data_IF_664171634767
#
_entry.id   IF_664171634767
#
_cell.length_a   1.000
_cell.length_b   1.000
_cell.length_c   1.000
_cell.angle_alpha   90.00
_cell.angle_beta   90.00
_cell.angle_gamma   90.00
#
_symmetry.space_group_name_H-M   'P 1'
#
loop_
_entity.id
_entity.type
_entity.pdbx_description
1 polymer ?
#
# COMPACT_ATOMS: atom_id res chain seq x y z
N UNK A 1 -6.36 2.27 24.91
CA UNK A 1 -7.32 3.39 23.53
C UNK A 1 -7.13 1.85 22.44
N UNK A 2 -8.44 0.97 21.27
CA UNK A 2 -8.02 0.23 20.60
C UNK A 2 -7.86 1.21 19.50
N UNK A 3 -7.15 1.59 18.46
CA UNK A 3 -6.89 1.60 17.37
C UNK A 3 -7.24 0.80 16.67
N UNK A 4 -8.21 0.82 15.59
CA UNK A 4 -8.26 -0.17 14.38
C UNK A 4 -7.54 0.17 13.56
N UNK A 5 -6.14 0.23 13.25
CA UNK A 5 -5.46 0.49 12.37
C UNK A 5 -5.14 -0.66 11.26
N UNK A 6 -6.23 -0.74 10.74
CA UNK A 6 -6.45 -1.82 9.62
C UNK A 6 -4.90 -1.10 8.72
N UNK A 7 -4.46 -2.26 8.49
CA UNK A 7 -3.52 -2.07 6.84
C UNK A 7 -4.53 -2.35 5.88
N UNK A 8 -4.22 -1.73 5.23
CA UNK A 8 -4.89 -1.85 3.52
C UNK A 8 -4.22 -2.21 2.39
N UNK A 9 -4.64 -2.89 1.64
CA UNK A 9 -3.73 -3.19 0.76
C UNK A 9 -4.43 -3.05 -0.98
N UNK A 10 -3.55 -1.94 -1.31
CA UNK A 10 -4.85 -0.78 -2.64
C UNK A 10 -3.32 -1.11 -3.58
N UNK A 11 -4.04 -1.73 -5.06
CA UNK A 11 -3.68 -2.09 -5.86
C UNK A 11 -3.65 -0.07 -6.81
N UNK A 12 -2.39 -0.14 -6.73
CA UNK A 12 -1.98 1.06 -7.63
C UNK A 12 -1.51 0.81 -8.84
N UNK A 13 -2.30 1.69 -9.91
CA UNK A 13 -1.74 1.29 -11.60
C UNK A 13 -1.11 2.29 -11.64
N UNK A 14 0.16 2.05 -12.66
CA UNK A 14 0.93 2.98 -13.34
C UNK A 14 0.40 4.46 -13.63
N UNK A 15 -1.02 4.63 -14.62
CA UNK A 15 -1.05 5.68 -14.77
C UNK A 15 -1.84 6.44 -13.82
N UNK A 16 -2.27 5.98 -12.32
CA UNK A 16 -2.03 7.09 -11.70
C UNK A 16 -1.44 7.24 -10.74
N UNK A 17 -0.19 6.73 -10.48
CA UNK A 17 1.06 7.06 -9.87
C UNK A 17 2.32 7.94 -10.80
N UNK A 18 2.19 8.22 -11.81
CA UNK A 18 2.86 8.29 -12.94
C UNK A 18 2.12 10.12 -13.03
N UNK A 19 1.10 10.17 -12.73
CA UNK A 19 0.64 11.43 -12.84
C UNK A 19 0.52 12.57 -11.78
N UNK A 20 0.75 13.70 -12.02
CA UNK A 20 0.97 14.87 -10.95
C UNK A 20 0.13 14.42 -9.49
N UNK A 21 -0.85 14.73 -10.01
CA UNK A 21 -2.10 14.48 -8.85
C UNK A 21 -2.10 13.33 -7.83
N UNK A 22 -1.15 12.52 -8.56
CA UNK A 22 -1.02 11.08 -7.48
C UNK A 22 0.25 11.53 -6.70
N UNK A 23 0.95 12.46 -6.44
CA UNK A 23 1.60 13.28 -5.74
C UNK A 23 3.11 12.20 -5.44
N UNK A 24 2.86 11.17 -6.31
CA UNK A 24 4.42 10.10 -5.54
C UNK A 24 5.47 11.09 -5.94
N UNK A 25 6.25 9.93 -4.26
CA UNK A 25 7.74 10.50 -4.00
C UNK A 25 7.86 9.26 -3.55
N UNK A 26 9.40 8.79 -3.95
CA UNK A 26 9.61 7.31 -3.62
C UNK A 26 10.85 7.82 -2.77
N UNK A 27 10.55 7.57 -1.44
CA UNK A 27 11.79 7.79 -0.15
C UNK A 27 12.99 7.12 -0.12
N UNK A 28 12.97 5.80 -0.99
CA UNK A 28 14.21 4.94 -1.07
C UNK A 28 15.26 5.86 -1.76
N UNK A 29 16.29 6.35 -1.39
CA UNK A 29 17.91 6.92 -2.18
C UNK A 29 18.01 6.09 -3.41
N UNK A 30 18.86 6.74 -4.14
CA UNK A 30 19.20 5.93 -5.49
C UNK A 30 18.44 4.93 -6.12
N UNK A 31 16.96 4.78 -5.38
CA UNK A 31 16.44 3.67 -6.04
C UNK A 31 15.48 4.33 -7.55
N UNK A 32 14.77 3.57 -8.19
CA UNK A 32 13.66 3.88 -9.46
C UNK A 32 12.76 3.01 -9.62
N UNK A 33 11.33 3.43 -9.47
CA UNK A 33 10.95 2.51 -10.37
C UNK A 33 10.03 2.64 -11.66
N UNK A 34 10.49 1.66 -12.67
CA UNK A 34 10.01 1.31 -13.93
C UNK A 34 8.47 2.50 -13.99
N UNK A 35 8.47 3.20 -15.21
CA UNK A 35 7.23 4.06 -15.01
C UNK A 35 5.66 3.14 -15.67
N UNK A 36 6.21 2.06 -16.02
CA UNK A 36 5.44 1.08 -16.68
C UNK A 36 4.60 0.28 -15.32
N UNK A 37 5.22 0.12 -14.34
CA UNK A 37 5.04 -0.67 -12.83
C UNK A 37 3.68 -0.43 -12.48
N UNK A 38 2.58 -1.64 -12.26
CA UNK A 38 1.84 -1.70 -11.30
C UNK A 38 2.23 -2.16 -10.14
N UNK A 39 1.50 -1.94 -8.97
CA UNK A 39 1.86 -2.03 -7.52
C UNK A 39 1.00 -2.80 -6.82
N UNK A 40 0.87 -3.15 -5.90
CA UNK A 40 -0.16 -3.08 -4.53
C UNK A 40 0.81 -1.87 -3.26
N UNK A 41 -0.04 -0.99 -2.80
CA UNK A 41 0.48 -0.51 -1.36
C UNK A 41 0.13 -1.09 -0.45
N UNK A 42 0.82 -1.12 0.71
CA UNK A 42 0.48 -1.38 1.85
C UNK A 42 0.60 -0.15 2.86
N UNK A 43 -0.83 0.42 3.34
CA UNK A 43 -0.90 1.47 4.27
C UNK A 43 -1.76 1.64 5.40
N UNK A 44 -1.80 2.89 6.00
CA UNK A 44 -2.75 2.49 6.95
C UNK A 44 -3.56 3.62 6.93
N UNK A 45 -5.08 3.81 7.22
CA UNK A 45 -6.02 4.97 7.00
C UNK A 45 -5.96 5.75 8.28
N UNK A 46 -4.95 5.98 9.04
CA UNK A 46 -5.04 6.47 10.83
C UNK A 46 -3.89 7.24 10.14
N UNK A 47 -4.61 8.36 9.55
CA UNK A 47 -4.15 10.12 9.88
C UNK A 47 -2.87 10.62 9.98
N UNK A 48 -1.16 9.51 10.27
CA UNK A 48 -0.63 10.18 10.90
C UNK A 48 0.61 9.25 10.89
N UNK A 49 0.56 7.83 10.34
CA UNK A 49 1.75 7.31 10.38
C UNK A 49 2.91 7.87 8.94
N UNK A 50 3.75 8.91 9.86
CA UNK A 50 4.50 9.64 9.24
C UNK A 50 6.50 8.89 9.45
N UNK A 51 5.53 7.96 10.25
CA UNK A 51 7.12 6.69 10.65
C UNK A 51 7.25 5.33 9.67
N UNK A 52 8.07 5.33 8.60
CA UNK A 52 8.52 3.91 7.84
C UNK A 52 8.54 2.80 8.93
N UNK A 53 9.03 2.88 10.19
CA UNK A 53 9.38 2.09 11.12
C UNK A 53 8.26 1.24 11.71
N UNK A 54 7.60 2.25 12.31
CA UNK A 54 6.11 2.20 12.65
C UNK A 54 5.38 1.59 11.37
N UNK A 55 5.05 1.77 10.23
CA UNK A 55 4.43 1.14 9.35
C UNK A 55 4.88 -0.42 9.04
N UNK A 56 6.20 -0.19 9.25
CA UNK A 56 6.62 -1.78 9.20
C UNK A 56 6.52 -2.43 10.06
N UNK A 57 6.44 -2.28 11.38
CA UNK A 57 5.49 -2.98 12.44
C UNK A 57 4.59 -3.20 12.16
N UNK A 58 3.52 -2.73 12.44
CA UNK A 58 1.87 -2.61 11.79
C UNK A 58 1.95 -3.43 10.90
N UNK A 59 2.46 -3.28 9.47
CA UNK A 59 2.31 -4.51 8.48
C UNK A 59 2.92 -6.07 9.15
N UNK A 60 4.23 -6.34 10.04
CA UNK A 60 4.45 -7.00 10.48
C UNK A 60 3.64 -8.16 11.33
N UNK A 61 2.84 -6.90 11.67
CA UNK A 61 1.99 -7.62 13.00
C UNK A 61 0.67 -8.32 12.01
N UNK A 62 0.33 -7.30 11.13
CA UNK A 62 -0.73 -8.11 10.49
C UNK A 62 -1.11 -9.25 9.51
N UNK A 63 0.24 -9.13 8.87
CA UNK A 63 0.78 -9.97 7.66
C UNK A 63 2.93 -9.75 7.82
N UNK A 64 2.51 -10.98 8.77
CA UNK A 64 3.92 -11.66 9.87
C UNK A 64 4.78 -12.12 8.59
N UNK A 65 4.03 -12.83 7.18
CA UNK A 65 5.21 -12.88 6.32
C UNK A 65 5.40 -12.48 5.61
N UNK A 66 5.09 -11.11 5.31
CA UNK A 66 5.82 -9.93 4.26
C UNK A 66 7.01 -9.38 5.04
N UNK A 67 8.23 -9.45 4.26
CA UNK A 67 9.64 -8.70 5.22
C UNK A 67 9.36 -7.03 4.51
N UNK A 68 8.14 -6.70 5.67
CA UNK A 68 7.97 -5.53 5.94
C UNK A 68 9.17 -4.43 5.10
N UNK A 69 10.25 -4.47 6.20
CA UNK A 69 11.42 -3.46 6.25
C UNK A 69 12.43 -3.91 4.56
N UNK A 70 12.27 -4.65 3.94
CA UNK A 70 12.78 -4.45 2.55
C UNK A 70 11.65 -4.46 1.64
N UNK A 71 10.62 -4.26 1.41
CA UNK A 71 9.56 -3.09 0.91
C UNK A 71 10.55 -1.43 0.96
N UNK A 72 10.49 -1.13 -0.59
CA UNK A 72 10.19 0.39 -1.10
C UNK A 72 9.30 0.93 -0.30
N UNK A 73 9.60 2.10 0.15
CA UNK A 73 8.48 3.07 1.32
C UNK A 73 8.67 4.22 -0.07
N UNK A 74 7.05 4.81 -0.31
CA UNK A 74 6.77 5.85 -0.69
C UNK A 74 5.80 6.60 0.16
N UNK A 75 5.88 7.44 -0.50
CA UNK A 75 4.57 8.62 -0.20
C UNK A 75 3.41 8.68 -1.68
N UNK A 76 2.10 9.05 -1.56
CA UNK A 76 0.94 9.09 -2.78
C UNK A 76 0.37 9.49 -1.96
N UNK A 77 -0.66 10.33 -2.63
CA UNK A 77 -2.14 11.10 -2.69
C UNK A 77 -3.30 9.66 -2.51
N UNK A 78 -3.68 9.83 -1.41
CA UNK A 78 -4.96 8.45 -1.94
C UNK A 78 -6.51 9.02 -1.42
N UNK A 79 -7.27 8.63 -2.39
CA UNK A 79 -8.69 9.28 -1.64
C UNK A 79 -9.50 8.77 -1.06
N UNK A 80 -9.93 9.31 0.46
CA UNK A 80 -10.28 8.11 1.46
C UNK A 80 -11.92 8.92 1.84
N UNK A 81 -12.69 7.68 1.97
CA UNK A 81 -14.21 8.21 2.22
C UNK A 81 -14.45 9.22 3.79
N UNK A 82 -14.46 10.16 3.12
CA UNK A 82 -14.76 11.26 4.76
C UNK A 82 -15.67 10.40 5.95
N UNK A 83 -15.47 10.37 7.10
CA UNK A 83 -15.92 9.49 7.94
C UNK A 83 -16.49 10.49 9.10
N UNK A 84 -18.00 10.29 8.87
CA UNK A 84 -18.74 11.40 9.79
C UNK A 84 -19.04 11.03 10.71
N UNK A 85 -19.15 11.15 11.96
CA UNK A 85 -19.50 10.44 13.31
C UNK A 85 -20.99 11.54 13.76
N UNK A 86 -21.96 11.13 13.81
CA UNK A 86 -23.09 11.35 14.48
C UNK A 86 -23.01 11.34 15.57
N UNK A 87 -23.87 12.07 16.83
CA UNK A 87 -24.31 12.35 18.20
C UNK A 87 -24.57 11.35 18.88
N UNK A 88 -24.40 10.14 17.91
CA UNK A 88 -24.59 8.11 18.71
C UNK A 88 -23.11 7.86 18.66
N UNK A 89 -22.24 8.55 18.34
CA UNK A 89 -21.06 7.60 18.13
C UNK A 89 -21.26 6.47 16.88
N UNK A 90 -22.17 6.92 16.08
CA UNK A 90 -22.14 5.81 15.01
C UNK A 90 -21.28 6.50 13.56
N UNK A 91 -20.34 5.96 13.23
CA UNK A 91 -19.70 6.25 12.08
C UNK A 91 -20.32 6.06 10.87
N UNK A 92 -20.44 6.74 9.99
CA UNK A 92 -20.85 7.01 8.59
C UNK A 92 -19.68 7.21 7.60
N UNK A 93 -19.79 6.90 6.38
CA UNK A 93 -19.29 7.57 5.34
C UNK A 93 -19.92 8.15 4.45
N UNK A 94 -19.36 9.54 4.34
CA UNK A 94 -19.78 10.56 3.45
C UNK A 94 -19.75 10.11 1.93
N UNK A 95 -20.48 11.11 1.48
CA UNK A 95 -20.38 11.24 -0.34
C UNK A 95 -18.90 11.53 -0.69
N UNK A 96 -18.27 12.38 0.18
CA UNK A 96 -17.19 13.26 -0.13
C UNK A 96 -16.01 12.32 0.28
N UNK A 97 -14.71 12.24 -0.21
CA UNK A 97 -13.88 11.68 0.04
C UNK A 97 -12.50 12.89 0.22
N UNK A 98 -11.76 12.51 1.11
CA UNK A 98 -10.61 13.24 1.32
C UNK A 98 -9.48 12.70 1.00
N UNK A 99 -8.55 14.11 0.67
CA UNK A 99 -7.60 13.95 -0.75
C UNK A 99 -6.52 13.68 0.55
N UNK A 100 -5.54 12.66 0.68
CA UNK A 100 -4.07 13.26 1.71
C UNK A 100 -2.94 12.48 0.82
N UNK A 101 -1.93 12.86 1.39
CA UNK A 101 -0.45 11.75 1.04
C UNK A 101 -0.09 10.73 1.95
N UNK A 102 -0.39 9.43 2.07
CA UNK A 102 0.07 8.52 2.46
C UNK A 102 1.07 8.23 2.65
N UNK A 103 2.13 7.80 3.25
CA UNK A 103 3.05 6.88 3.53
C UNK A 103 2.63 5.36 3.25
N UNK A 104 3.30 4.80 2.72
CA UNK A 104 2.89 3.24 2.43
C UNK A 104 4.22 2.47 1.61
N UNK A 105 3.94 1.23 1.65
CA UNK A 105 5.03 0.30 1.52
C UNK A 105 4.67 -0.28 0.35
N UNK A 106 5.61 -0.54 -0.71
CA UNK A 106 5.29 -1.04 -2.05
C UNK A 106 5.91 -2.39 -2.36
N UNK A 107 4.38 -3.36 -2.45
CA UNK A 107 4.55 -4.79 -2.76
C UNK A 107 4.09 -5.17 -4.15
N UNK A 108 4.91 -5.62 -4.72
CA UNK A 108 4.93 -6.50 -6.21
C UNK A 108 3.80 -6.98 -6.07
N UNK A 109 3.19 -7.14 -7.62
CA UNK A 109 1.89 -7.87 -7.66
C UNK A 109 2.53 -9.44 -7.78
N UNK A 110 3.17 -9.78 -7.82
CA UNK A 110 3.79 -11.13 -7.40
C UNK A 110 3.61 -12.12 -6.00
N UNK A 111 4.18 -11.17 -4.96
CA UNK A 111 4.25 -11.37 -3.63
C UNK A 111 2.54 -11.27 -3.10
N UNK A 112 2.32 -10.03 -3.52
CA UNK A 112 0.90 -9.74 -3.42
C UNK A 112 -0.12 -11.22 -3.64
N UNK A 113 -0.07 -11.45 -4.94
CA UNK A 113 -0.75 -12.26 -5.32
C UNK A 113 -0.82 -13.75 -4.44
N UNK A 114 0.60 -14.10 -4.11
CA UNK A 114 0.61 -14.71 -3.72
C UNK A 114 -0.01 -15.05 -1.96
N UNK A 115 0.55 -13.90 -1.27
CA UNK A 115 -0.29 -13.48 -0.37
C UNK A 115 -1.90 -13.72 -0.28
N UNK A 116 -2.35 -13.07 -1.14
CA UNK A 116 -4.03 -12.69 -0.94
C UNK A 116 -4.58 -14.38 -1.30
N UNK A 117 -4.28 -15.21 -2.50
CA UNK A 117 -4.76 -15.89 -3.13
C UNK A 117 -4.05 -17.61 -2.99
N UNK A 118 -2.62 -17.42 -1.53
CA UNK A 118 -1.78 -18.45 -1.53
C UNK A 118 -1.79 -19.07 -2.66
N UNK A 119 -1.24 -18.38 -4.20
CA UNK A 119 -0.93 -19.34 -5.20
C UNK A 119 1.02 -19.23 -5.23
N UNK A 120 0.81 -20.80 -5.16
CA UNK A 120 2.42 -20.93 -6.15
C UNK A 120 2.98 -20.39 -7.45
N UNK A 121 3.45 -19.62 -7.43
CA UNK A 121 3.94 -19.46 -9.06
C UNK A 121 4.81 -20.52 -9.44
N UNK A 122 4.50 -21.92 -10.15
CA UNK A 122 5.43 -22.58 -10.08
C UNK A 122 6.31 -21.79 -11.53
N UNK A 123 7.85 -21.41 -11.53
CA UNK A 123 8.41 -21.23 -12.85
C UNK A 123 8.42 -22.18 -13.65
N UNK A 124 7.80 -22.07 -14.60
CA UNK A 124 8.18 -22.85 -15.65
C UNK A 124 9.41 -23.36 -16.54
N UNK A 125 10.41 -24.69 -16.37
CA UNK A 125 11.64 -24.68 -16.56
C UNK A 125 11.02 -24.24 -18.25
N UNK A 126 11.79 -23.04 -18.58
CA UNK A 126 12.06 -22.72 -20.44
C UNK A 126 12.70 -24.38 -20.73
N UNK A 127 12.32 -25.01 -21.76
CA UNK A 127 13.32 -26.26 -22.24
C UNK A 127 13.61 -25.43 -22.79
N UNK A 128 15.22 -25.26 -22.92
CA UNK A 128 16.11 -25.22 -23.90
C UNK A 128 15.90 -25.32 -25.34
N UNK A 129 15.75 -24.50 -26.03
CA UNK A 129 15.97 -24.84 -27.45
C UNK A 129 17.62 -25.51 -27.73
N UNK A 130 17.85 -26.59 -27.62
CA UNK A 130 19.31 -27.29 -28.12
C UNK A 130 19.40 -26.72 -29.31
#
# INVERSE_FOLDING_TARGET
>A
MRFNNKVHLTYIPSDYWNESIGGFELLSKGRRLPKTSNFFLLWISSGRTENENELSEQIKQIFPTIPSRKLLTCKINLAIPSQIENGKNKMFYDKYFEVANHLGKIMPISPAIKLLYQLDIAKSPIRGIK
#
